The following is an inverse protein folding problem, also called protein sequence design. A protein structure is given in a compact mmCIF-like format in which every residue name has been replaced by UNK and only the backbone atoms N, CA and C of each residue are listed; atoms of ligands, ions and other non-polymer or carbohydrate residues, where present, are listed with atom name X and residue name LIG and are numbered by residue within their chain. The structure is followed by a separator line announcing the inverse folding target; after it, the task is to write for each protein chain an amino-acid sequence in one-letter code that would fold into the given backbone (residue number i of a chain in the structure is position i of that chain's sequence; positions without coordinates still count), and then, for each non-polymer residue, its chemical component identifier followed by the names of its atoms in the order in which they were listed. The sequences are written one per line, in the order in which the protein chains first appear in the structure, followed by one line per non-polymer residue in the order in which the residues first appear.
data_IF_892204915048
#
_entry.id   IF_892204915048
#
_cell.length_a   1.000
_cell.length_b   1.000
_cell.length_c   1.000
_cell.angle_alpha   90.00
_cell.angle_beta   90.00
_cell.angle_gamma   90.00
#
_symmetry.space_group_name_H-M   'P 1'
#
loop_
_entity.id
_entity.type
_entity.pdbx_description
1 polymer ?
#
# COMPACT_ATOMS: atom_id res chain seq x y z
N UNK A 1 -13.89 27.50 -16.73
CA UNK A 1 -12.42 27.92 -17.46
C UNK A 1 -12.55 26.98 -18.34
N UNK A 2 -12.55 25.66 -18.37
CA UNK A 2 -12.03 24.30 -19.37
C UNK A 2 -12.49 24.25 -21.01
N UNK A 3 -14.20 24.86 -20.36
CA UNK A 3 -15.55 24.70 -21.68
C UNK A 3 -15.05 25.63 -22.77
N UNK A 4 -14.65 26.94 -22.44
CA UNK A 4 -14.26 28.43 -23.50
C UNK A 4 -12.68 27.95 -23.84
N UNK A 5 -12.13 27.26 -23.91
CA UNK A 5 -10.65 26.53 -24.22
C UNK A 5 -11.04 25.08 -25.12
N UNK A 6 -12.02 24.52 -25.34
CA UNK A 6 -11.89 23.08 -25.50
C UNK A 6 -10.99 21.88 -24.71
N UNK A 7 -10.74 22.33 -23.64
CA UNK A 7 -9.77 21.83 -23.05
C UNK A 7 -10.65 20.77 -22.15
N UNK A 8 -10.36 19.06 -22.20
CA UNK A 8 -10.58 18.07 -21.34
C UNK A 8 -10.33 18.21 -19.82
N UNK A 9 -10.90 18.85 -18.80
CA UNK A 9 -10.73 19.02 -17.21
C UNK A 9 -9.91 17.56 -16.90
N UNK A 10 -10.78 16.81 -17.54
CA UNK A 10 -10.19 15.37 -16.89
C UNK A 10 -8.47 14.89 -16.85
N UNK A 11 -8.65 15.11 -18.54
CA UNK A 11 -7.05 14.87 -19.08
C UNK A 11 -6.53 15.88 -17.75
N UNK A 12 -6.27 17.80 -17.60
CA UNK A 12 -5.78 18.54 -17.40
C UNK A 12 -5.66 18.10 -15.60
N UNK A 13 -6.33 17.26 -15.03
CA UNK A 13 -6.50 16.89 -13.48
C UNK A 13 -5.33 15.56 -13.49
N UNK A 14 -5.52 14.83 -14.49
CA UNK A 14 -4.63 13.57 -14.42
C UNK A 14 -2.95 13.86 -14.48
N UNK A 15 -3.01 15.13 -15.80
CA UNK A 15 -1.74 15.73 -15.81
C UNK A 15 -1.36 16.79 -14.89
N UNK A 16 -1.96 17.08 -13.93
CA UNK A 16 -1.81 17.78 -12.96
C UNK A 16 -1.23 16.68 -11.76
N UNK A 17 -1.78 15.95 -11.44
CA UNK A 17 -1.80 14.54 -10.51
C UNK A 17 -0.41 13.45 -10.65
N UNK A 18 0.02 13.59 -12.12
CA UNK A 18 0.83 13.06 -12.61
C UNK A 18 2.50 13.44 -12.38
N UNK A 19 2.14 14.92 -12.60
CA UNK A 19 3.53 15.75 -12.16
C UNK A 19 3.39 16.10 -10.74
N UNK A 20 2.77 15.73 -9.20
CA UNK A 20 2.73 15.85 -8.23
C UNK A 20 3.08 14.82 -7.86
N UNK A 21 2.69 13.91 -8.56
CA UNK A 21 3.50 12.27 -8.39
C UNK A 21 4.74 11.95 -8.71
N UNK A 22 5.24 12.66 -10.13
CA UNK A 22 6.11 12.70 -10.68
C UNK A 22 7.49 13.73 -9.54
N UNK A 23 7.36 14.80 -9.41
CA UNK A 23 8.04 15.37 -8.57
C UNK A 23 8.65 15.11 -6.83
N UNK A 24 7.32 13.84 -6.04
CA UNK A 24 7.42 13.55 -5.24
C UNK A 24 8.59 12.35 -5.38
N UNK A 25 8.13 11.52 -6.33
CA UNK A 25 8.98 10.63 -6.59
C UNK A 25 10.52 10.94 -6.55
N UNK A 26 10.79 12.26 -7.37
CA UNK A 26 12.17 12.65 -7.64
C UNK A 26 12.56 12.83 -5.80
N UNK A 27 11.67 13.77 -5.01
CA UNK A 27 12.24 13.78 -3.45
C UNK A 27 12.92 12.52 -2.75
N UNK A 28 12.04 11.72 -2.92
CA UNK A 28 12.26 10.28 -2.18
C UNK A 28 13.19 9.49 -3.28
N UNK A 29 13.67 9.71 -4.36
CA UNK A 29 14.93 8.84 -5.02
C UNK A 29 16.43 9.85 -4.74
N UNK A 30 16.09 10.90 -4.34
CA UNK A 30 17.47 11.66 -3.15
C UNK A 30 17.55 11.30 -1.81
N UNK A 31 16.44 10.91 -1.13
CA UNK A 31 16.69 10.60 0.31
C UNK A 31 17.43 10.16 0.67
N UNK A 32 18.94 10.39 1.78
CA UNK A 32 19.39 8.87 2.66
C UNK A 32 18.63 7.96 2.81
N UNK A 33 19.03 6.91 2.68
CA UNK A 33 18.18 5.14 2.64
C UNK A 33 17.62 5.34 3.92
N UNK A 34 18.30 5.44 5.15
CA UNK A 34 17.91 5.68 6.82
C UNK A 34 16.76 6.56 6.85
N UNK A 35 16.51 8.13 6.19
CA UNK A 35 15.36 8.46 6.18
C UNK A 35 14.10 8.09 5.52
N UNK A 36 14.38 7.48 4.04
CA UNK A 36 13.55 6.47 3.34
C UNK A 36 13.13 5.79 4.46
N UNK A 37 13.50 4.72 4.78
CA UNK A 37 12.93 4.02 5.96
C UNK A 37 12.30 4.62 6.96
N UNK A 38 12.83 5.84 7.30
CA UNK A 38 11.78 6.26 8.42
C UNK A 38 10.73 6.94 8.19
N UNK A 39 11.06 7.35 6.81
CA UNK A 39 9.43 8.01 6.43
C UNK A 39 8.51 6.96 6.17
N UNK A 40 9.44 5.52 5.48
CA UNK A 40 8.14 4.28 5.07
C UNK A 40 7.20 4.18 6.45
N UNK A 41 8.13 4.16 7.81
CA UNK A 41 7.63 3.49 8.83
C UNK A 41 6.63 4.68 9.91
N UNK A 42 6.90 5.77 9.26
CA UNK A 42 6.17 6.82 9.94
C UNK A 42 5.22 7.27 9.25
N UNK A 43 4.84 7.21 8.00
CA UNK A 43 4.02 7.60 7.13
C UNK A 43 3.07 5.96 6.80
N UNK A 44 3.70 5.67 5.82
CA UNK A 44 3.11 3.93 5.27
C UNK A 44 2.79 2.96 6.80
N UNK A 45 3.55 2.21 7.29
CA UNK A 45 3.61 1.62 7.85
C UNK A 45 2.46 1.76 9.48
N UNK A 46 2.53 3.03 9.46
CA UNK A 46 1.69 4.06 10.80
C UNK A 46 0.15 3.67 10.28
N UNK A 47 0.00 4.85 9.20
CA UNK A 47 -1.44 4.31 8.43
C UNK A 47 -2.09 2.93 8.18
N UNK A 48 -1.02 2.00 7.64
CA UNK A 48 -1.50 0.89 7.49
C UNK A 48 -2.23 0.21 9.27
N UNK A 49 -1.41 0.48 10.14
CA UNK A 49 -1.77 -0.22 11.29
C UNK A 49 -3.43 0.29 12.01
N UNK A 50 -3.14 1.91 11.72
CA UNK A 50 -4.51 2.49 11.70
C UNK A 50 -5.70 2.41 11.59
N UNK A 51 -5.75 2.26 10.44
CA UNK A 51 -6.52 1.82 8.81
C UNK A 51 -7.20 0.40 9.17
N UNK A 52 -6.39 -0.55 9.03
CA UNK A 52 -6.67 -1.60 9.10
C UNK A 52 -7.53 -2.64 10.07
N UNK A 53 -7.51 -1.91 11.78
CA UNK A 53 -8.93 -2.49 12.26
C UNK A 53 -10.26 -1.65 12.11
N UNK A 54 -10.28 0.04 11.70
CA UNK A 54 -11.61 0.23 11.01
C UNK A 54 -11.77 -0.35 9.97
N UNK A 55 -11.23 -1.19 9.07
CA UNK A 55 -11.50 -1.38 7.84
C UNK A 55 -12.32 -2.61 7.97
N UNK A 56 -11.65 -3.30 9.20
CA UNK A 56 -12.10 -4.94 9.37
C UNK A 56 -13.80 -4.55 9.90
N UNK A 57 -13.83 -3.65 10.82
CA UNK A 57 -14.93 -3.39 11.52
C UNK A 57 -16.28 -2.87 10.26
N UNK A 58 -15.51 -2.02 9.67
CA UNK A 58 -16.71 -1.68 8.40
C UNK A 58 -17.05 -3.39 7.88
N UNK A 59 -15.90 -3.95 7.02
CA UNK A 59 -16.25 -5.46 6.38
C UNK A 59 -16.99 -6.29 6.99
N UNK A 60 -16.64 -6.91 8.37
CA UNK A 60 -17.44 -7.39 9.20
C UNK A 60 -19.20 -7.12 9.28
N UNK A 61 -19.37 -5.71 9.36
CA UNK A 61 -21.01 -5.28 9.57
C UNK A 61 -20.99 -4.95 8.27
N UNK A 62 -20.98 -4.75 7.19
CA UNK A 62 -21.45 -4.30 5.55
C UNK A 62 -21.42 -6.02 5.40
N UNK A 63 -20.28 -7.40 5.67
CA UNK A 63 -20.68 -8.69 5.46
C UNK A 63 -21.97 -9.21 6.16
N UNK A 64 -22.21 -8.89 7.54
CA UNK A 64 -23.14 -9.01 8.34
C UNK A 64 -24.79 -8.72 7.88
N UNK A 65 -24.72 -7.35 7.74
CA UNK A 65 -25.77 -6.62 7.03
C UNK A 65 -26.50 -7.19 5.54
N UNK A 66 -25.45 -7.19 4.62
CA UNK A 66 -25.39 -6.68 3.58
C UNK A 66 -24.97 -8.21 2.78
N UNK A 67 -24.69 -9.11 3.44
CA UNK A 67 -24.23 -10.24 2.80
C UNK A 67 -25.05 -11.22 2.14
N UNK A 68 -26.18 -11.47 2.68
CA UNK A 68 -27.50 -12.17 2.17
C UNK A 68 -27.58 -11.52 0.51
N UNK A 69 -27.74 -10.38 0.39
CA UNK A 69 -28.07 -9.54 -0.90
C UNK A 69 -26.61 -9.59 -1.71
N UNK A 70 -25.43 -8.85 -1.19
CA UNK A 70 -24.53 -8.86 -1.50
C UNK A 70 -23.15 -9.66 -0.97
N UNK A 71 -23.26 -11.11 -1.88
CA UNK A 71 -22.34 -12.50 -1.43
C UNK A 71 -20.55 -11.90 -1.54
N UNK A 72 -20.53 -10.72 -2.53
CA UNK A 72 -19.26 -10.26 -2.37
C UNK A 72 -18.49 -9.26 -1.34
N UNK A 73 -19.30 -8.96 -0.58
CA UNK A 73 -18.97 -8.90 0.83
C UNK A 73 -18.49 -9.32 2.08
N UNK A 74 -19.25 -10.84 1.83
CA UNK A 74 -18.80 -11.89 2.81
C UNK A 74 -17.27 -12.30 2.34
N UNK A 75 -16.74 -12.06 0.84
CA UNK A 75 -15.55 -12.71 0.28
C UNK A 75 -14.40 -11.59 1.05
N UNK A 76 -15.17 -10.02 0.53
CA UNK A 76 -13.96 -9.28 1.08
C UNK A 76 -13.81 -9.20 2.45
N UNK A 77 -14.64 -9.28 3.26
CA UNK A 77 -14.79 -9.02 4.83
C UNK A 77 -13.24 -10.43 5.09
N UNK A 78 -13.72 -11.62 4.39
CA UNK A 78 -12.94 -13.03 4.23
C UNK A 78 -11.38 -12.28 4.00
N UNK A 79 -11.42 -11.65 2.98
CA UNK A 79 -10.25 -11.22 2.13
C UNK A 79 -8.92 -10.40 2.82
N UNK A 80 -10.17 -9.20 3.71
CA UNK A 80 -9.42 -8.61 4.20
C UNK A 80 -9.00 -8.79 5.58
N UNK A 81 -9.35 -9.84 6.03
CA UNK A 81 -8.96 -10.10 7.31
C UNK A 81 -7.52 -10.97 7.08
N UNK A 82 -7.57 -12.15 6.57
CA UNK A 82 -6.35 -12.61 6.14
C UNK A 82 -5.06 -11.70 5.22
N UNK A 83 -5.29 -11.03 4.54
CA UNK A 83 -4.41 -9.71 4.19
C UNK A 83 -3.87 -8.75 5.71
N UNK A 84 -4.49 -8.64 6.14
CA UNK A 84 -4.53 -7.95 7.39
C UNK A 84 -3.60 -8.37 8.52
N UNK A 85 -3.68 -10.02 8.37
CA UNK A 85 -2.78 -10.92 9.63
C UNK A 85 -1.75 -11.05 8.66
N UNK A 86 -1.27 -11.00 7.80
CA UNK A 86 -0.09 -11.19 6.36
C UNK A 86 0.74 -9.95 6.59
N UNK A 87 -0.19 -8.51 6.51
CA UNK A 87 0.67 -7.20 6.43
C UNK A 87 1.21 -7.18 7.63
N UNK A 88 0.39 -7.37 8.53
CA UNK A 88 0.69 -7.18 10.38
C UNK A 88 1.98 -8.07 11.13
N UNK A 89 2.27 -9.06 10.21
CA UNK A 89 3.46 -9.66 10.06
C UNK A 89 4.63 -9.44 9.10
N UNK A 90 4.56 -9.13 8.05
CA UNK A 90 5.38 -8.16 6.98
C UNK A 90 5.68 -7.47 7.55
N UNK A 91 4.75 -5.95 8.36
CA UNK A 91 5.78 -5.07 8.67
C UNK A 91 6.81 -5.04 9.76
N UNK A 92 6.13 -6.14 10.58
CA UNK A 92 7.08 -6.90 11.97
C UNK A 92 8.26 -7.18 11.65
N UNK A 93 8.66 -7.81 10.27
CA UNK A 93 9.74 -9.01 9.81
C UNK A 93 10.50 -7.11 9.38
N UNK A 94 10.10 -6.18 8.56
CA UNK A 94 10.92 -5.11 7.99
C UNK A 94 11.26 -4.21 9.27
N UNK A 95 10.77 -3.94 10.27
CA UNK A 95 10.48 -2.95 11.65
C UNK A 95 11.72 -3.68 12.64
N UNK A 96 11.25 -4.92 12.70
CA UNK A 96 12.34 -5.87 13.69
C UNK A 96 13.79 -6.40 13.26
N UNK A 97 13.89 -6.57 11.67
CA UNK A 97 14.72 -7.51 10.99
C UNK A 97 15.52 -6.64 9.50
N UNK A 98 14.40 -6.34 9.03
CA UNK A 98 15.18 -6.17 7.60
C UNK A 98 15.79 -4.45 7.54
N UNK A 99 14.73 -3.69 8.38
CA UNK A 99 15.13 -2.36 8.17
C UNK A 99 16.72 -2.00 8.88
N UNK A 100 16.37 -2.23 10.29
CA UNK A 100 17.62 -2.29 11.36
C UNK A 100 18.94 -3.15 10.65
N UNK A 101 18.82 -4.32 9.54
CA UNK A 101 19.78 -4.79 8.95
C UNK A 101 20.34 -3.41 7.81
N UNK A 102 19.80 -3.01 7.03
CA UNK A 102 19.93 -1.70 6.32
C UNK A 102 20.84 -1.01 7.24
N UNK A 103 20.17 -0.82 8.29
CA UNK A 103 20.50 0.72 8.76
C UNK A 103 22.21 0.26 9.24
N UNK A 104 22.45 -0.69 9.85
CA UNK A 104 23.83 -1.37 10.49
C UNK A 104 24.72 -1.88 9.09
N UNK A 105 23.82 -1.99 8.01
CA UNK A 105 24.79 -2.05 6.62
C UNK A 105 25.64 -0.31 6.49
N UNK A 106 24.42 0.61 6.93
CA UNK A 106 25.00 1.87 5.93
C UNK A 106 25.95 2.31 6.93
N UNK A 107 26.00 1.98 7.89
CA UNK A 107 26.91 2.41 9.63
C UNK A 107 28.41 2.00 9.46
N UNK A 108 28.44 1.38 8.05
CA UNK A 108 29.80 0.37 7.81
C UNK A 108 29.48 -0.97 7.69
N UNK A 109 29.16 -1.41 7.61
CA UNK A 109 28.71 -2.94 7.03
C UNK A 109 29.66 -3.33 5.71
N UNK A 110 29.83 -4.50 5.41
CA UNK A 110 30.69 -5.02 4.34
C UNK A 110 29.32 -5.52 3.52
N UNK A 111 30.55 -5.86 2.17
CA UNK A 111 29.43 -6.29 0.68
C UNK A 111 29.07 -7.76 1.46
N UNK A 112 29.43 -8.26 1.63
CA UNK A 112 29.05 -9.86 2.62
C UNK A 112 27.98 -9.69 3.55
N UNK A 113 27.54 -8.64 4.31
CA UNK A 113 26.30 -7.92 5.01
C UNK A 113 25.00 -7.69 4.11
N UNK A 114 25.58 -6.78 2.69
CA UNK A 114 24.36 -6.31 1.81
C UNK A 114 24.03 -7.86 1.18
N UNK A 115 25.11 -8.53 0.59
CA UNK A 115 24.92 -9.96 -0.44
C UNK A 115 23.67 -10.35 0.75
N UNK A 116 24.02 -10.99 2.17
CA UNK A 116 23.28 -11.31 3.02
C UNK A 116 21.74 -11.22 2.90
N UNK A 117 21.36 -9.68 2.50
CA UNK A 117 20.47 -8.92 2.05
C UNK A 117 19.10 -9.23 1.12
N UNK A 118 19.94 -10.14 0.19
CA UNK A 118 19.23 -10.54 -0.99
C UNK A 118 18.12 -11.22 -1.22
N UNK A 119 17.94 -12.36 -0.06
CA UNK A 119 17.20 -13.14 0.28
C UNK A 119 15.95 -12.72 1.09
N UNK A 120 16.53 -11.86 2.17
CA UNK A 120 15.29 -11.09 2.69
C UNK A 120 14.50 -10.18 2.01
N UNK A 121 14.91 -9.46 0.86
CA UNK A 121 14.73 -8.62 0.37
C UNK A 121 13.36 -9.31 -0.67
N UNK A 122 13.99 -9.95 -1.26
CA UNK A 122 12.85 -11.18 -2.38
C UNK A 122 11.84 -12.02 -1.64
N UNK A 123 11.84 -12.24 -0.28
CA UNK A 123 10.76 -12.79 0.08
C UNK A 123 9.93 -11.45 0.27
N UNK A 124 9.86 -10.10 0.89
CA UNK A 124 9.16 -9.06 1.26
C UNK A 124 8.55 -8.83 -0.25
N UNK A 125 9.52 -8.48 -0.94
CA UNK A 125 9.18 -8.54 -2.02
C UNK A 125 7.79 -9.62 -3.40
N UNK A 126 8.31 -10.17 -2.90
CA UNK A 126 6.80 -11.52 -2.94
C UNK A 126 5.94 -11.42 -1.76
N UNK A 127 5.56 -11.27 -1.00
CA UNK A 127 4.58 -10.93 0.16
C UNK A 127 3.91 -9.62 0.20
N UNK A 128 5.10 -8.53 -1.02
CA UNK A 128 3.98 -7.29 -1.51
C UNK A 128 3.33 -7.66 -2.83
N UNK A 129 3.62 -8.65 -3.89
CA UNK A 129 2.91 -9.24 -5.05
C UNK A 129 2.28 -10.05 -4.32
N UNK A 130 1.80 -10.72 -3.25
CA UNK A 130 0.15 -12.16 -2.40
C UNK A 130 -0.16 -10.64 -2.36
N UNK A 131 0.33 -9.67 -1.40
CA UNK A 131 -1.02 -8.82 -1.03
C UNK A 131 -1.95 -7.54 -2.37
N UNK A 132 -1.30 -7.38 -3.42
CA UNK A 132 -1.09 -6.84 -4.66
C UNK A 132 -2.28 -7.33 -5.33
N UNK A 133 -2.23 -8.99 -4.97
CA UNK A 133 -2.91 -9.92 -5.60
C UNK A 133 -4.51 -9.91 -5.12
N UNK A 134 -4.47 -10.15 -3.55
CA UNK A 134 -5.72 -9.59 -2.51
C UNK A 134 -6.28 -8.30 -3.61
N UNK A 135 -5.82 -7.40 -2.87
CA UNK A 135 -6.27 -6.33 -3.62
C UNK A 135 -7.08 -5.89 -4.76
N UNK A 136 -6.24 -6.37 -5.91
CA UNK A 136 -7.38 -6.67 -7.05
C UNK A 136 -8.40 -7.48 -6.82
N UNK A 137 -8.24 -8.50 -6.47
CA UNK A 137 -9.95 -9.48 -5.91
C UNK A 137 -10.48 -8.30 -5.23
N UNK A 138 -10.20 -7.60 -4.19
CA UNK A 138 -11.12 -7.04 -3.33
C UNK A 138 -11.72 -6.18 -4.72
N UNK A 139 -10.41 -5.48 -5.35
CA UNK A 139 -11.31 -4.16 -6.16
C UNK A 139 -12.42 -4.86 -7.52
N UNK A 140 -12.11 -5.67 -8.24
CA UNK A 140 -12.55 -6.42 -8.49
C UNK A 140 -13.90 -7.25 -8.52
N UNK A 141 -14.05 -7.63 -6.76
CA UNK A 141 -15.25 -7.90 -6.38
C UNK A 141 -16.45 -6.74 -5.66
N UNK A 142 -15.79 -5.67 -5.36
CA UNK A 142 -16.39 -4.04 -5.43
C UNK A 142 -16.90 -3.34 -6.17
N UNK A 143 -16.31 -3.87 -7.92
CA UNK A 143 -16.86 -3.22 -9.08
C UNK A 143 -16.21 -2.01 -8.79
N UNK A 144 -14.40 -1.94 -8.72
CA UNK A 144 -13.34 -0.63 -8.23
C UNK A 144 -14.20 0.05 -7.59
N UNK A 145 -14.67 -0.18 -5.94
CA UNK A 145 -14.85 0.20 -5.13
C UNK A 145 -16.00 1.31 -5.11
N UNK A 146 -16.96 0.77 -5.95
CA UNK A 146 -18.44 1.28 -5.88
C UNK A 146 -19.49 0.89 -5.26
N UNK A 147 -19.82 1.65 -4.59
CA UNK A 147 -20.80 1.28 -3.75
C UNK A 147 -22.21 1.30 -4.48
N UNK A 148 -22.93 0.07 -4.49
CA UNK A 148 -24.66 0.36 -4.94
C UNK A 148 -25.39 1.20 -4.44
N UNK A 149 -26.31 1.80 -5.17
CA UNK A 149 -27.46 3.28 -5.27
C UNK A 149 -27.65 2.94 -3.90
N UNK A 150 -27.72 1.83 -2.75
CA UNK A 150 -28.85 1.95 -2.14
C UNK A 150 -27.79 1.59 -0.79
N UNK A 151 -26.82 1.58 -1.13
CA UNK A 151 -25.39 1.46 -0.11
C UNK A 151 -25.74 2.45 1.23
N UNK A 152 -25.93 2.16 2.21
CA UNK A 152 -25.78 2.63 3.38
C UNK A 152 -24.52 3.37 3.92
N UNK A 153 -24.61 3.95 4.67
CA UNK A 153 -22.77 5.23 5.14
C UNK A 153 -22.15 4.20 5.64
N UNK A 154 -22.43 3.11 6.23
CA UNK A 154 -21.13 1.86 6.27
C UNK A 154 -20.67 1.29 5.34
N UNK A 155 -21.15 1.01 4.55
CA UNK A 155 -21.09 0.44 3.00
C UNK A 155 -20.56 1.13 2.39
N UNK A 156 -20.76 2.77 2.25
CA UNK A 156 -19.44 3.66 1.44
C UNK A 156 -18.62 3.74 2.53
N UNK A 157 -18.18 4.25 3.38
CA UNK A 157 -17.34 4.22 4.40
C UNK A 157 -16.35 3.12 4.19
N UNK A 158 -16.98 1.61 4.04
CA UNK A 158 -16.16 0.71 3.88
C UNK A 158 -15.38 0.85 2.42
N UNK A 159 -15.85 0.95 1.36
CA UNK A 159 -15.33 0.90 0.24
C UNK A 159 -14.45 2.48 -0.28
N UNK A 160 -14.89 3.46 0.37
CA UNK A 160 -14.14 4.40 0.53
C UNK A 160 -12.47 4.12 1.14
N UNK A 161 -12.61 3.16 2.38
CA UNK A 161 -11.22 3.10 3.56
C UNK A 161 -10.44 1.94 2.41
N UNK A 162 -11.43 1.06 2.01
CA UNK A 162 -10.70 -0.35 0.93
C UNK A 162 -9.71 0.74 0.01
N UNK A 163 -10.63 1.55 -1.22
CA UNK A 163 -9.52 2.20 -2.15
C UNK A 163 -8.45 3.31 -1.38
N UNK A 164 -8.58 4.09 -0.37
CA UNK A 164 -7.51 4.67 0.43
C UNK A 164 -6.38 3.83 0.72
N UNK A 165 -6.53 2.56 1.28
CA UNK A 165 -5.62 1.93 2.10
C UNK A 165 -5.38 1.09 0.50
N UNK A 166 -5.32 0.97 -0.46
CA UNK A 166 -5.36 -0.05 -1.86
C UNK A 166 -4.11 1.36 -2.09
N UNK A 167 -4.50 2.60 -2.59
CA UNK A 167 -3.62 3.48 -3.01
C UNK A 167 -2.32 4.26 -2.01
N UNK A 168 -2.66 4.09 -0.89
CA UNK A 168 -1.61 4.14 -0.02
C UNK A 168 -0.47 3.02 -0.01
N UNK A 169 -1.10 1.84 -0.17
CA UNK A 169 -0.31 0.29 -0.17
C UNK A 169 0.28 0.29 -1.56
N UNK A 170 0.02 0.71 -2.56
CA UNK A 170 1.09 1.12 -3.69
C UNK A 170 2.17 1.96 -3.76
N UNK A 171 1.73 2.83 -2.97
CA UNK A 171 2.84 4.20 -2.72
C UNK A 171 3.82 3.34 -2.09
N UNK A 172 3.30 3.07 -0.72
CA UNK A 172 4.15 2.02 0.49
C UNK A 172 5.53 0.98 -0.55
N UNK A 173 4.36 0.09 -1.61
CA UNK A 173 5.64 -1.14 -1.95
C UNK A 173 6.13 -0.48 -2.94
N UNK A 174 5.51 0.54 -3.87
CA UNK A 174 6.47 1.26 -4.83
C UNK A 174 7.51 1.85 -4.00
N UNK A 175 7.70 2.52 -3.20
CA UNK A 175 8.67 2.71 -2.26
C UNK A 175 9.69 1.66 -1.74
N UNK A 176 9.72 0.82 -1.60
CA UNK A 176 10.21 -0.17 -1.10
C UNK A 176 11.34 -1.01 -1.93
N UNK A 177 10.35 -1.62 -3.40
CA UNK A 177 10.64 -2.17 -4.11
C UNK A 177 11.25 -1.09 -4.98
N UNK A 178 11.07 -0.60 -5.91
CA UNK A 178 11.72 0.54 -6.72
C UNK A 178 12.74 1.34 -6.39
N UNK A 179 12.69 1.91 -5.07
CA UNK A 179 13.58 2.50 -4.24
C UNK A 179 14.58 2.33 -3.35
N UNK A 180 14.15 1.84 -2.22
CA UNK A 180 14.45 1.09 -1.38
C UNK A 180 15.43 0.55 -1.21
N UNK A 181 14.94 -0.86 -1.77
CA UNK A 181 15.28 -1.94 -1.97
C UNK A 181 16.31 -2.00 -3.32
N UNK A 182 16.28 -1.75 -4.45
CA UNK A 182 17.03 -1.32 -5.05
C UNK A 182 18.66 -0.67 -5.28
N UNK A 183 18.33 0.43 -4.26
CA UNK A 183 19.30 1.66 -4.05
C UNK A 183 20.25 0.15 -2.90
N UNK A 184 19.74 -0.47 -1.81
CA UNK A 184 20.31 -1.28 -1.02
C UNK A 184 21.16 -2.58 -1.83
N UNK A 185 20.42 -3.15 -3.17
CA UNK A 185 20.66 -4.61 -4.02
C UNK A 185 22.03 -3.42 -4.48
N UNK A 186 22.18 -2.28 -4.75
CA UNK A 186 22.98 -1.84 -5.57
C UNK A 186 24.41 -2.00 -5.03
N UNK A 187 24.34 -1.78 -3.41
CA UNK A 187 25.47 -1.48 -2.64
C UNK A 187 26.44 -2.70 -2.29
N UNK A 188 25.95 -3.78 -3.03
CA UNK A 188 26.33 -5.23 -2.83
C UNK A 188 27.65 -5.30 -3.89
#
# INVERSE_FOLDING_TARGET
ACKKHNVDGNKVIQEILDLDESEAEHDFLDLPLDQLIDHVIEHHHSYVKEAMPVIMQFANKVAKVHGHHHPETITIDKLFKEVSVELTNHLQKEERVLFPAIKQLLDGGSITQSSALNAPIAAMEHEHDDAGDVFKEIERLSDGFTPPDHACNTYQALYFHLKAFQDDLHIHIHLENNVLFERVKALS
#
